data_IF_437618234565
#
_entry.id   IF_437618234565
#
_cell.length_a   1.000
_cell.length_b   1.000
_cell.length_c   1.000
_cell.angle_alpha   90.00
_cell.angle_beta   90.00
_cell.angle_gamma   90.00
#
_symmetry.space_group_name_H-M   'P 1'
#
loop_
_entity.id
_entity.type
_entity.pdbx_description
1 polymer ?
#
# COMPACT_ATOMS: atom_id res chain seq x y z
N UNK A 1 20.89 -4.93 0.21
CA UNK A 1 20.74 -6.50 0.28
C UNK A 1 19.87 -7.19 0.67
N UNK A 2 19.52 -7.29 1.79
CA UNK A 2 17.98 -7.55 2.65
C UNK A 2 17.07 -7.40 1.33
N UNK A 3 16.62 -6.64 1.04
CA UNK A 3 15.28 -6.33 -0.23
C UNK A 3 15.83 -7.28 -1.36
N UNK A 4 16.95 -7.32 -1.83
CA UNK A 4 17.14 -8.61 -2.93
C UNK A 4 16.99 -10.17 -2.29
N UNK A 5 17.31 -10.32 -1.00
CA UNK A 5 17.27 -11.63 -0.58
C UNK A 5 15.56 -11.90 -0.28
N UNK A 6 14.67 -10.66 0.11
CA UNK A 6 13.60 -11.23 0.45
C UNK A 6 12.64 -11.24 -0.93
N UNK A 7 13.04 -10.40 -2.16
CA UNK A 7 12.55 -10.30 -3.46
C UNK A 7 12.84 -11.77 -4.26
N UNK A 8 13.99 -12.41 -3.82
CA UNK A 8 14.42 -13.65 -4.47
C UNK A 8 13.89 -14.42 -3.80
N UNK A 9 13.70 -14.41 -2.45
CA UNK A 9 12.75 -15.65 -1.85
C UNK A 9 11.43 -15.49 -2.36
N UNK A 10 10.97 -14.53 -2.54
CA UNK A 10 9.24 -14.70 -2.62
C UNK A 10 9.62 -14.96 -4.29
N UNK A 11 10.46 -14.62 -5.09
CA UNK A 11 10.27 -15.46 -6.31
C UNK A 11 10.60 -16.79 -6.58
N UNK A 12 11.47 -17.24 -5.58
CA UNK A 12 11.78 -19.23 -5.56
C UNK A 12 10.40 -19.66 -5.17
N UNK A 13 9.57 -18.65 -3.65
CA UNK A 13 8.45 -19.58 -3.16
C UNK A 13 7.18 -19.72 -4.57
N UNK A 14 7.46 -18.48 -5.36
CA UNK A 14 6.03 -18.04 -6.29
C UNK A 14 6.58 -19.22 -7.60
N UNK A 15 7.69 -19.54 -7.42
CA UNK A 15 8.15 -21.02 -8.62
C UNK A 15 7.92 -22.13 -8.29
N UNK A 16 7.79 -22.03 -6.88
CA UNK A 16 7.68 -23.63 -6.11
C UNK A 16 6.52 -24.02 -6.01
N UNK A 17 5.77 -22.76 -6.13
CA UNK A 17 4.10 -23.13 -5.46
C UNK A 17 3.53 -23.42 -7.16
N UNK A 18 3.95 -22.78 -8.14
CA UNK A 18 3.63 -22.63 -9.35
C UNK A 18 3.77 -24.31 -9.71
N UNK A 19 4.94 -24.83 -9.70
CA UNK A 19 5.48 -26.03 -10.55
C UNK A 19 4.79 -27.23 -9.41
N UNK A 20 4.32 -26.84 -7.95
CA UNK A 20 3.34 -27.50 -7.19
C UNK A 20 1.57 -27.69 -7.39
N UNK A 21 1.56 -26.62 -8.37
CA UNK A 21 0.03 -26.53 -9.03
C UNK A 21 -0.36 -27.27 -10.33
N UNK A 22 1.18 -26.84 -11.33
CA UNK A 22 1.48 -28.18 -12.61
C UNK A 22 1.20 -29.09 -12.05
N UNK A 23 1.87 -29.63 -11.13
CA UNK A 23 1.99 -31.14 -10.76
C UNK A 23 0.99 -31.63 -10.62
N UNK A 24 0.21 -30.86 -9.68
CA UNK A 24 -1.03 -31.52 -9.07
C UNK A 24 -2.13 -31.43 -10.28
N UNK A 25 -2.08 -30.24 -11.53
CA UNK A 25 -2.98 -30.35 -12.77
C UNK A 25 -2.77 -31.87 -13.01
N UNK A 26 -1.35 -31.24 -13.58
CA UNK A 26 -1.05 -33.06 -14.35
C UNK A 26 -1.20 -34.61 -13.47
N UNK A 27 -1.32 -34.20 -12.42
CA UNK A 27 -1.97 -35.78 -11.74
C UNK A 27 -3.59 -35.67 -11.48
N UNK A 28 -3.79 -35.09 -11.66
CA UNK A 28 -5.64 -34.73 -11.54
C UNK A 28 -5.72 -35.14 -13.06
N UNK A 29 -5.28 -34.81 -14.27
CA UNK A 29 -5.62 -34.88 -15.89
C UNK A 29 -5.31 -36.63 -15.95
N UNK A 30 -4.08 -37.24 -15.30
CA UNK A 30 -3.40 -38.43 -15.11
C UNK A 30 -4.24 -39.90 -14.54
N UNK A 31 -5.69 -38.85 -13.84
CA UNK A 31 -6.09 -40.01 -13.26
C UNK A 31 -7.65 -40.62 -13.81
N UNK A 32 -7.69 -42.13 -13.73
CA UNK A 32 -9.01 -42.28 -14.01
C UNK A 32 -10.37 -41.82 -14.02
N UNK A 33 -10.41 -40.83 -13.16
CA UNK A 33 -11.55 -39.72 -12.88
C UNK A 33 -11.73 -38.84 -14.75
N UNK A 34 -11.65 -39.32 -16.02
CA UNK A 34 -11.54 -38.54 -17.11
C UNK A 34 -12.91 -39.11 -17.85
N UNK A 35 -13.15 -40.57 -17.49
CA UNK A 35 -14.05 -40.86 -18.35
C UNK A 35 -15.37 -40.16 -18.56
N UNK A 36 -15.90 -39.93 -17.46
CA UNK A 36 -17.23 -39.73 -17.20
C UNK A 36 -17.71 -37.78 -16.84
N UNK A 37 -16.75 -37.45 -16.56
CA UNK A 37 -16.77 -35.89 -16.00
C UNK A 37 -16.34 -34.68 -16.87
N UNK A 38 -16.76 -34.98 -18.12
CA UNK A 38 -15.48 -33.50 -19.35
C UNK A 38 -15.87 -32.06 -18.36
N UNK A 39 -17.43 -32.03 -18.10
CA UNK A 39 -17.68 -30.73 -17.79
C UNK A 39 -16.52 -30.18 -16.16
N UNK A 40 -15.65 -31.39 -15.18
CA UNK A 40 -15.17 -31.16 -14.61
C UNK A 40 -13.55 -30.44 -14.66
N UNK A 41 -13.26 -31.61 -15.31
CA UNK A 41 -12.01 -30.96 -16.22
C UNK A 41 -11.78 -29.53 -16.91
N UNK A 42 -13.06 -29.32 -17.82
CA UNK A 42 -13.07 -27.88 -18.12
C UNK A 42 -12.87 -26.69 -17.24
N UNK A 43 -13.77 -27.23 -15.94
CA UNK A 43 -13.89 -25.93 -14.86
C UNK A 43 -12.24 -26.10 -14.55
N UNK A 44 -11.66 -26.93 -13.81
CA UNK A 44 -10.42 -26.91 -13.53
C UNK A 44 -9.52 -26.30 -14.32
N UNK A 45 -9.17 -26.92 -15.49
CA UNK A 45 -8.70 -25.88 -16.37
C UNK A 45 -8.75 -24.95 -17.06
N UNK A 46 -10.01 -24.07 -16.51
CA UNK A 46 -10.30 -22.67 -16.72
C UNK A 46 -9.58 -21.91 -15.46
N UNK A 47 -9.85 -22.89 -14.72
CA UNK A 47 -9.54 -21.80 -13.25
C UNK A 47 -7.67 -22.02 -13.49
N UNK A 48 -7.24 -22.90 -13.66
CA UNK A 48 -6.04 -23.09 -13.40
C UNK A 48 -5.34 -22.25 -14.74
N UNK A 49 -5.68 -21.93 -15.94
CA UNK A 49 -5.37 -20.97 -17.20
C UNK A 49 -5.99 -19.62 -16.42
N UNK A 50 -6.60 -19.26 -16.22
CA UNK A 50 -7.50 -18.27 -15.49
C UNK A 50 -6.43 -17.65 -14.43
N UNK A 51 -5.75 -18.25 -14.11
CA UNK A 51 -4.89 -18.10 -12.56
C UNK A 51 -3.66 -17.91 -13.11
N UNK A 52 -2.99 -18.52 -13.94
CA UNK A 52 -1.99 -18.45 -14.39
C UNK A 52 -1.90 -17.70 -15.60
N UNK A 53 -3.16 -17.08 -16.14
CA UNK A 53 -2.71 -15.30 -17.01
C UNK A 53 -2.83 -14.98 -16.26
N UNK A 54 -3.59 -14.48 -14.89
CA UNK A 54 -3.62 -13.42 -13.92
C UNK A 54 -2.05 -13.42 -13.37
N UNK A 55 -1.60 -14.21 -13.59
CA UNK A 55 0.13 -14.07 -12.69
C UNK A 55 1.15 -14.26 -13.66
N UNK A 56 1.32 -14.49 -14.85
CA UNK A 56 1.53 -14.02 -15.84
C UNK A 56 1.37 -12.47 -16.20
N UNK A 57 0.35 -11.73 -16.19
CA UNK A 57 -0.30 -10.65 -16.57
C UNK A 57 1.11 -9.84 -15.78
N UNK A 58 0.40 -10.18 -14.28
CA UNK A 58 1.20 -9.12 -13.33
C UNK A 58 2.89 -9.03 -13.25
N UNK A 59 3.61 -10.18 -13.91
CA UNK A 59 5.02 -10.32 -14.05
C UNK A 59 5.11 -9.32 -15.10
N UNK A 60 4.44 -8.61 -16.32
CA UNK A 60 4.91 -8.15 -17.05
C UNK A 60 4.39 -6.28 -16.84
N UNK A 61 3.81 -6.30 -15.12
CA UNK A 61 2.78 -5.33 -14.96
C UNK A 61 3.89 -4.29 -13.80
N UNK A 62 4.68 -5.30 -13.47
CA UNK A 62 5.79 -4.35 -12.42
C UNK A 62 5.37 -4.30 -11.19
N UNK A 63 5.85 -3.59 -10.24
CA UNK A 63 6.08 -3.10 -8.99
C UNK A 63 4.50 -2.30 -8.35
N UNK A 64 4.08 -2.07 -9.37
CA UNK A 64 2.97 -0.94 -8.53
C UNK A 64 1.53 -1.35 -8.90
N UNK A 65 1.52 -2.70 -8.93
CA UNK A 65 0.07 -3.39 -8.75
C UNK A 65 0.22 -4.10 -7.81
N UNK A 66 1.35 -4.21 -6.93
CA UNK A 66 1.02 -5.13 -5.43
C UNK A 66 0.59 -4.70 -4.30
N UNK A 67 -1.05 -4.31 -4.24
CA UNK A 67 -1.76 -3.93 -3.23
C UNK A 67 -2.36 -5.34 -3.04
N UNK A 68 -2.79 -6.42 -3.48
CA UNK A 68 -2.80 -7.46 -2.99
C UNK A 68 -1.96 -8.32 -2.72
N UNK A 69 -1.94 -9.36 -1.29
CA UNK A 69 -1.01 -10.37 -1.60
C UNK A 69 -1.57 -11.51 -2.17
N UNK A 70 -0.32 -11.89 -3.48
CA UNK A 70 -0.33 -12.80 -4.55
C UNK A 70 -0.53 -14.38 -3.84
N UNK A 71 -0.16 -14.22 -2.95
CA UNK A 71 -0.09 -15.85 -1.91
C UNK A 71 -1.44 -16.67 -1.81
N UNK A 72 -2.21 -15.15 -1.38
CA UNK A 72 -3.77 -15.60 -0.68
C UNK A 72 -4.19 -16.61 -1.69
N UNK A 73 -4.07 -16.10 -3.00
CA UNK A 73 -4.54 -16.55 -4.34
C UNK A 73 -4.37 -17.99 -5.04
N UNK A 74 -2.93 -17.66 -5.05
CA UNK A 74 -2.50 -19.25 -5.11
C UNK A 74 -2.59 -19.76 -4.34
N UNK A 75 -2.41 -19.70 -3.08
CA UNK A 75 -2.37 -20.75 -1.97
C UNK A 75 -4.09 -21.35 -1.85
N UNK A 76 -5.24 -20.31 -2.06
CA UNK A 76 -6.67 -20.95 -1.87
C UNK A 76 -6.94 -21.68 -2.99
N UNK A 77 -5.82 -21.58 -4.37
CA UNK A 77 -6.31 -22.46 -5.81
C UNK A 77 -5.70 -23.77 -5.11
N UNK A 78 -4.55 -24.04 -4.82
CA UNK A 78 -3.90 -25.27 -4.47
C UNK A 78 -5.00 -25.64 -3.95
N UNK A 79 -4.92 -25.22 -2.67
CA UNK A 79 -5.82 -25.76 -1.40
C UNK A 79 -7.36 -26.39 -2.17
N UNK A 80 -8.15 -25.50 -2.87
CA UNK A 80 -9.31 -25.87 -3.39
C UNK A 80 -8.71 -27.00 -4.82
N UNK A 81 -7.89 -27.21 -5.36
CA UNK A 81 -7.60 -28.23 -6.07
C UNK A 81 -6.91 -29.27 -5.86
N UNK A 82 -6.60 -29.26 -4.00
CA UNK A 82 -5.92 -30.50 -3.38
C UNK A 82 -7.14 -30.81 -2.69
N UNK A 83 -8.08 -30.18 -2.47
CA UNK A 83 -9.36 -30.73 -1.93
C UNK A 83 -10.33 -31.66 -2.63
N UNK A 84 -10.65 -30.86 -4.26
CA UNK A 84 -10.81 -31.91 -4.92
C UNK A 84 -10.64 -32.91 -5.78
N UNK A 85 -9.09 -33.08 -5.30
CA UNK A 85 -8.43 -33.92 -6.05
C UNK A 85 -8.49 -34.98 -5.05
N UNK A 86 -8.31 -34.80 -3.73
CA UNK A 86 -8.65 -35.89 -2.24
C UNK A 86 -10.26 -36.55 -2.32
N UNK A 87 -11.34 -35.54 -2.81
CA UNK A 87 -12.49 -36.09 -2.78
C UNK A 87 -12.53 -37.49 -3.85
N UNK A 88 -11.70 -36.94 -5.00
CA UNK A 88 -12.19 -37.42 -6.32
C UNK A 88 -11.64 -38.79 -5.95
N UNK A 89 -10.54 -38.62 -5.24
CA UNK A 89 -9.36 -40.12 -5.03
C UNK A 89 -10.32 -40.80 -4.08
N UNK A 90 -10.94 -40.45 -2.71
CA UNK A 90 -11.58 -41.33 -1.96
C UNK A 90 -12.59 -42.63 -2.28
N UNK A 91 -11.90 -43.75 -2.33
CA UNK A 91 -13.04 -44.86 -2.87
C UNK A 91 -13.57 -45.08 -1.58
N UNK A 92 -15.14 -45.24 -1.84
CA UNK A 92 -16.49 -45.17 -0.66
C UNK A 92 -16.76 -44.04 -0.20
N UNK A 93 -18.42 -44.55 -0.42
CA UNK A 93 -19.23 -43.08 -0.04
C UNK A 93 -19.15 -42.72 1.38
N UNK A 94 -19.19 -43.75 2.56
CA UNK A 94 -18.53 -42.63 3.71
C UNK A 94 -17.14 -41.67 3.74
N UNK A 95 -15.95 -41.95 3.50
CA UNK A 95 -15.15 -41.04 3.07
C UNK A 95 -15.36 -40.18 2.30
N UNK A 96 -15.84 -40.15 1.42
CA UNK A 96 -16.47 -39.02 0.17
C UNK A 96 -17.22 -37.85 1.13
N UNK A 97 -18.37 -38.40 1.99
CA UNK A 97 -19.30 -37.76 2.75
C UNK A 97 -18.04 -37.10 4.09
N UNK A 98 -16.98 -37.98 4.84
CA UNK A 98 -16.30 -37.20 5.80
C UNK A 98 -15.40 -36.34 5.04
N UNK A 99 -14.95 -36.05 4.30
CA UNK A 99 -14.02 -35.54 3.07
C UNK A 99 -14.94 -34.24 2.55
N UNK A 100 -16.30 -33.96 2.36
CA UNK A 100 -17.13 -33.27 1.99
C UNK A 100 -17.40 -32.36 3.05
N UNK A 101 -17.41 -32.52 4.40
CA UNK A 101 -17.88 -32.44 5.61
C UNK A 101 -16.81 -31.50 5.89
N UNK A 102 -15.67 -31.83 6.43
CA UNK A 102 -14.91 -31.24 6.49
C UNK A 102 -13.93 -29.86 5.43
N UNK A 103 -14.39 -30.05 4.15
CA UNK A 103 -14.30 -29.40 3.40
C UNK A 103 -15.15 -28.07 3.31
N UNK A 104 -16.31 -28.46 3.91
CA UNK A 104 -17.70 -27.38 3.89
C UNK A 104 -17.12 -27.04 5.51
N UNK A 105 -17.02 -27.34 6.48
CA UNK A 105 -16.08 -26.75 8.05
C UNK A 105 -14.90 -25.87 7.79
N UNK A 106 -14.30 -26.31 7.25
CA UNK A 106 -13.05 -25.59 7.04
C UNK A 106 -13.33 -24.05 5.76
N UNK A 107 -14.20 -24.60 5.10
CA UNK A 107 -14.34 -23.14 4.28
C UNK A 107 -15.16 -22.27 5.10
N UNK A 108 -16.27 -22.36 5.83
CA UNK A 108 -16.59 -21.72 6.97
C UNK A 108 -15.85 -20.85 8.17
N UNK A 109 -14.61 -21.69 8.46
CA UNK A 109 -13.72 -21.71 9.34
C UNK A 109 -12.88 -20.33 8.56
N UNK A 110 -12.23 -20.58 7.57
CA UNK A 110 -11.36 -19.56 6.49
C UNK A 110 -12.32 -18.43 6.77
N UNK A 111 -13.78 -18.52 5.71
CA UNK A 111 -14.70 -17.45 5.84
C UNK A 111 -14.89 -16.47 6.73
N UNK A 112 -15.31 -17.28 7.99
CA UNK A 112 -15.28 -16.05 9.29
C UNK A 112 -13.99 -15.75 9.61
N UNK A 113 -12.99 -16.48 9.56
CA UNK A 113 -11.32 -15.82 10.08
C UNK A 113 -11.08 -14.55 8.88
N UNK A 114 -11.42 -15.00 7.71
CA UNK A 114 -11.21 -13.75 7.24
C UNK A 114 -11.73 -12.44 6.65
N UNK A 115 -13.24 -12.68 6.87
CA UNK A 115 -14.43 -11.69 6.60
C UNK A 115 -13.95 -10.59 7.50
N UNK A 116 -13.89 -10.60 8.53
CA UNK A 116 -13.48 -9.29 9.66
C UNK A 116 -12.38 -8.72 9.14
N UNK A 117 -11.25 -9.49 8.70
CA UNK A 117 -9.87 -8.35 8.31
C UNK A 117 -9.93 -8.07 6.48
N UNK A 118 -10.66 -8.95 5.88
CA UNK A 118 -10.97 -8.53 4.62
C UNK A 118 -12.38 -7.18 4.63
N UNK A 119 -13.19 -7.25 5.48
CA UNK A 119 -13.78 -6.12 5.56
C UNK A 119 -12.82 -4.91 6.17
N UNK A 120 -12.09 -5.04 7.21
CA UNK A 120 -11.36 -3.85 7.60
C UNK A 120 -10.53 -3.17 6.73
N UNK A 121 -9.91 -4.13 5.78
CA UNK A 121 -8.89 -3.53 4.49
C UNK A 121 -9.81 -2.88 3.32
N UNK A 122 -10.53 -3.50 3.15
CA UNK A 122 -11.63 -2.96 2.45
C UNK A 122 -12.68 -1.77 2.86
N UNK A 123 -12.57 -1.11 4.00
CA UNK A 123 -13.45 -0.09 4.23
C UNK A 123 -12.14 1.22 4.78
N UNK A 124 -10.87 0.41 4.86
CA UNK A 124 -9.31 1.37 4.81
C UNK A 124 -9.40 1.62 3.25
N UNK A 125 -9.60 0.96 2.55
CA UNK A 125 -9.12 1.20 1.13
C UNK A 125 -10.07 2.12 0.67
N UNK A 126 -12.07 1.81 1.09
CA UNK A 126 -12.85 2.80 0.64
C UNK A 126 -12.55 4.42 1.48
N UNK A 127 -12.19 4.40 2.47
CA UNK A 127 -11.89 5.64 3.07
C UNK A 127 -10.71 6.42 2.07
N UNK A 128 -9.74 5.38 1.83
CA UNK A 128 -8.51 6.33 1.28
C UNK A 128 -9.19 6.65 -0.10
N UNK A 129 -9.63 5.76 -0.88
CA UNK A 129 -10.48 6.12 -2.57
C UNK A 129 -10.94 7.30 -2.16
N UNK A 130 -11.78 7.53 -1.11
CA UNK A 130 -12.57 8.69 -1.01
C UNK A 130 -12.33 10.15 -0.63
N UNK A 131 -11.28 10.10 0.14
CA UNK A 131 -10.47 10.85 0.75
C UNK A 131 -9.11 11.82 -0.13
N UNK A 132 -8.31 10.75 -0.88
CA UNK A 132 -7.52 11.46 -1.10
C UNK A 132 -7.11 10.54 -2.57
N UNK A 133 -6.13 11.50 -3.22
CA UNK A 133 -5.87 11.34 -4.74
C UNK A 133 -4.30 10.20 -4.12
N UNK A 134 -4.09 8.95 -5.41
CA UNK A 134 -3.48 8.39 -5.38
C UNK A 134 -2.29 9.31 -6.68
N UNK A 135 -1.49 9.84 -6.35
CA UNK A 135 -0.68 10.47 -7.33
C UNK A 135 0.72 10.22 -7.27
N UNK A 136 1.74 10.13 -8.59
CA UNK A 136 2.85 9.83 -8.24
C UNK A 136 3.42 10.85 -7.68
N UNK A 137 3.27 12.52 -7.96
CA UNK A 137 3.87 13.61 -7.59
C UNK A 137 2.60 15.10 -7.43
N UNK A 138 2.31 14.74 -5.73
CA UNK A 138 1.23 15.47 -5.21
C UNK A 138 1.05 17.18 -5.61
N UNK A 139 2.27 17.65 -6.06
CA UNK A 139 2.98 19.19 -5.76
C UNK A 139 2.31 19.26 -7.85
N UNK A 140 1.79 18.51 -8.67
CA UNK A 140 0.90 18.58 -9.80
C UNK A 140 -0.40 18.14 -9.91
N UNK A 141 -0.91 17.10 -8.22
CA UNK A 141 -1.50 16.64 -8.29
C UNK A 141 -3.12 17.47 -8.77
N UNK A 142 -3.33 18.69 -8.17
CA UNK A 142 -4.62 19.73 -8.22
C UNK A 142 -4.46 20.25 -9.91
N UNK A 143 -3.48 20.54 -10.70
CA UNK A 143 -3.36 20.99 -11.84
C UNK A 143 -3.92 20.05 -13.02
N UNK A 144 -3.40 18.83 -13.11
CA UNK A 144 -4.20 17.29 -13.09
C UNK A 144 -5.50 17.53 -13.28
N UNK A 145 -5.94 17.41 -12.02
CA UNK A 145 -7.60 17.29 -11.61
C UNK A 145 -8.00 18.05 -12.38
N UNK A 146 -7.46 19.50 -12.24
CA UNK A 146 -8.45 20.41 -12.74
C UNK A 146 -8.61 20.62 -14.36
N UNK A 147 -7.33 20.43 -15.07
CA UNK A 147 -7.11 20.55 -16.19
C UNK A 147 -8.55 19.04 -17.12
N UNK A 148 -8.13 17.76 -15.98
CA UNK A 148 -8.98 16.97 -16.60
C UNK A 148 -10.47 17.21 -16.45
N UNK A 149 -10.77 17.69 -15.69
CA UNK A 149 -12.34 18.27 -14.96
C UNK A 149 -12.76 19.40 -16.14
N UNK A 150 -11.79 20.39 -16.25
CA UNK A 150 -11.92 21.72 -17.37
C UNK A 150 -12.42 20.79 -18.50
N UNK A 151 -11.86 19.90 -19.58
CA UNK A 151 -11.64 18.86 -20.57
C UNK A 151 -12.75 17.71 -20.73
N UNK A 152 -13.29 17.62 -19.45
CA UNK A 152 -14.30 16.32 -19.23
C UNK A 152 -13.87 15.01 -19.84
N UNK A 153 -12.25 14.79 -19.69
CA UNK A 153 -12.14 13.50 -19.10
C UNK A 153 -12.25 12.95 -18.57
N UNK A 154 -12.66 13.19 -17.28
CA UNK A 154 -12.51 12.63 -15.60
C UNK A 154 -13.48 13.45 -14.64
N UNK A 155 -14.29 13.04 -14.08
CA UNK A 155 -14.52 14.26 -13.15
C UNK A 155 -14.31 13.43 -11.55
N UNK A 156 -13.36 13.93 -11.05
CA UNK A 156 -13.29 13.60 -9.25
C UNK A 156 -13.90 13.67 -8.49
N UNK A 157 -13.66 12.51 -7.59
CA UNK A 157 -15.00 12.10 -6.05
C UNK A 157 -14.54 13.87 -5.90
N UNK A 158 -15.89 14.62 -5.13
CA UNK A 158 -15.94 15.47 -4.86
C UNK A 158 -15.32 15.93 -3.67
N UNK A 159 -15.31 14.91 -2.78
CA UNK A 159 -14.40 15.34 -1.72
C UNK A 159 -12.94 14.98 -1.79
N UNK A 160 -12.34 14.37 -2.54
CA UNK A 160 -10.96 14.45 -2.94
C UNK A 160 -10.64 15.68 -3.82
N UNK A 161 -11.51 16.20 -4.62
CA UNK A 161 -11.46 17.57 -5.16
C UNK A 161 -10.67 18.81 -4.52
N UNK A 162 -12.21 18.44 -3.35
CA UNK A 162 -11.88 19.75 -2.87
C UNK A 162 -10.98 19.68 -1.87
N UNK A 163 -10.74 18.41 -1.02
CA UNK A 163 -9.35 18.13 0.01
C UNK A 163 -8.16 18.88 -0.98
N UNK A 164 -7.82 18.12 -1.91
CA UNK A 164 -6.56 18.47 -2.72
C UNK A 164 -6.12 20.11 -3.05
N UNK A 165 -7.50 20.76 -3.41
CA UNK A 165 -7.69 22.24 -3.47
C UNK A 165 -7.20 22.87 -2.46
N UNK A 166 -8.11 22.60 -0.97
CA UNK A 166 -7.32 23.03 0.33
C UNK A 166 -6.35 22.70 0.71
N UNK A 167 -5.41 21.68 0.33
CA UNK A 167 -3.77 21.38 0.57
C UNK A 167 -2.95 21.64 0.17
N UNK A 168 -3.14 22.44 -1.00
CA UNK A 168 -2.63 23.48 -2.18
C UNK A 168 -2.68 24.77 -1.82
N UNK A 169 -3.92 25.77 -1.02
CA UNK A 169 -4.58 26.96 -0.42
C UNK A 169 -3.92 26.72 0.61
N UNK A 170 -3.30 26.10 1.18
CA UNK A 170 -2.37 25.88 2.57
C UNK A 170 -0.69 25.76 2.37
N UNK A 171 -0.82 24.91 1.48
CA UNK A 171 1.03 25.09 0.95
C UNK A 171 1.25 26.65 0.78
N UNK A 172 0.67 27.20 0.02
CA UNK A 172 0.32 28.58 -0.65
C UNK A 172 0.53 29.40 0.97
N UNK A 173 -0.31 29.40 1.67
CA UNK A 173 -0.74 30.20 2.51
C UNK A 173 -0.45 29.81 4.08
N UNK A 174 0.23 29.10 4.16
CA UNK A 174 0.47 28.16 6.05
C UNK A 174 1.11 29.24 6.72
N UNK A 175 1.86 30.51 5.74
CA UNK A 175 2.59 31.67 7.32
C UNK A 175 1.25 32.27 8.04
N UNK A 176 -0.09 32.31 7.11
CA UNK A 176 -1.11 32.93 7.64
C UNK A 176 -1.73 31.93 9.30
N UNK A 177 -1.27 30.93 9.55
CA UNK A 177 -1.71 30.20 10.20
C UNK A 177 -0.54 30.01 11.32
N UNK A 178 -1.04 30.27 12.68
CA UNK A 178 -0.29 29.84 14.14
C UNK A 178 1.13 28.89 13.78
N UNK A 179 2.26 29.46 13.93
CA UNK A 179 2.99 28.38 13.87
C UNK A 179 3.26 27.94 15.89
N UNK A 180 3.72 26.52 15.84
CA UNK A 180 3.56 26.25 17.18
C UNK A 180 4.95 26.10 17.48
N UNK A 181 5.82 26.21 18.81
CA UNK A 181 7.11 26.43 19.22
C UNK A 181 7.56 24.73 19.73
N UNK A 182 6.08 23.72 19.96
CA UNK A 182 6.46 22.47 20.62
C UNK A 182 6.47 21.44 19.39
N UNK A 183 7.83 20.75 19.46
CA UNK A 183 7.47 19.66 18.48
C UNK A 183 6.86 18.83 18.04
N UNK A 184 5.94 18.26 16.71
CA UNK A 184 4.84 17.66 16.73
C UNK A 184 5.28 16.30 17.20
N UNK A 185 3.93 15.91 17.33
CA UNK A 185 4.02 13.79 17.22
C UNK A 185 4.03 13.02 16.24
N UNK A 186 5.32 13.40 15.86
CA UNK A 186 5.38 12.92 14.43
C UNK A 186 6.60 11.77 14.55
N UNK A 187 6.63 10.77 13.98
CA UNK A 187 7.70 9.83 13.02
C UNK A 187 7.47 9.77 11.72
N UNK A 188 9.07 10.65 11.51
CA UNK A 188 9.62 9.91 10.10
C UNK A 188 10.60 8.53 10.44
N UNK A 189 9.57 7.65 9.13
CA UNK A 189 10.62 6.23 9.48
C UNK A 189 11.41 6.00 8.32
N UNK A 190 11.36 6.28 7.21
CA UNK A 190 12.23 6.38 6.10
C UNK A 190 12.11 7.95 5.74
N UNK A 191 13.17 7.96 5.68
CA UNK A 191 13.72 9.55 4.66
C UNK A 191 14.22 8.95 3.08
N UNK A 192 13.72 9.05 1.87
CA UNK A 192 14.36 8.38 0.69
C UNK A 192 14.37 7.23 0.97
N UNK A 193 15.74 5.98 1.06
CA UNK A 193 15.84 4.85 1.65
C UNK A 193 16.49 4.46 2.51
N UNK A 194 16.43 5.23 3.34
CA UNK A 194 17.76 5.19 4.89
C UNK A 194 16.26 5.08 6.33
N UNK A 195 15.96 4.75 6.94
CA UNK A 195 15.80 4.82 8.38
C UNK A 195 16.01 5.80 8.94
N UNK A 196 14.65 6.13 9.30
CA UNK A 196 14.73 7.97 11.00
C UNK A 196 14.26 7.24 12.04
N UNK A 197 14.67 7.91 13.10
CA UNK A 197 16.16 8.97 12.77
C UNK A 197 17.58 8.24 12.74
N UNK A 198 18.53 9.14 12.08
CA UNK A 198 19.70 8.74 11.31
C UNK A 198 20.39 8.50 13.09
N UNK A 199 21.21 7.11 13.13
CA UNK A 199 21.97 7.07 14.48
C UNK A 199 23.08 8.29 14.72
N UNK A 200 23.34 8.94 13.65
CA UNK A 200 24.29 10.35 13.63
C UNK A 200 23.58 11.45 13.56
N UNK A 201 23.49 12.54 14.61
CA UNK A 201 22.69 13.99 14.00
C UNK A 201 23.45 14.83 12.88
N UNK A 202 24.41 14.06 12.55
CA UNK A 202 24.92 14.86 11.26
C UNK A 202 24.90 14.15 10.14
N UNK A 203 23.93 13.70 10.01
CA UNK A 203 23.97 13.00 8.40
C UNK A 203 23.82 14.26 7.07
N UNK A 204 24.92 14.04 6.49
CA UNK A 204 24.91 14.46 5.33
C UNK A 204 24.48 13.22 4.05
N UNK A 205 22.81 13.27 3.66
CA UNK A 205 22.52 12.62 2.87
C UNK A 205 22.67 12.98 1.33
N UNK A 206 23.29 12.08 0.80
CA UNK A 206 23.76 12.41 -0.93
C UNK A 206 22.01 11.66 -1.25
N UNK A 207 21.73 12.70 -2.35
CA UNK A 207 20.79 11.59 -3.35
C UNK A 207 21.35 11.95 -4.48
N UNK A 208 21.45 10.80 -5.09
CA UNK A 208 22.55 10.14 -6.38
C UNK A 208 21.70 10.10 -7.12
N UNK A 209 21.12 10.73 -8.40
CA UNK A 209 20.70 9.82 -9.54
C UNK A 209 18.79 10.23 -9.63
N UNK A 210 18.15 10.39 -8.40
CA UNK A 210 17.14 10.50 -7.95
C UNK A 210 16.23 11.87 -8.38
N UNK A 211 14.74 11.68 -9.15
CA UNK A 211 13.92 12.67 -9.46
C UNK A 211 13.46 13.02 -8.34
N UNK A 212 13.31 12.30 -7.03
CA UNK A 212 12.34 12.21 -6.20
C UNK A 212 13.01 11.79 -5.08
N UNK A 213 12.37 12.22 -3.51
CA UNK A 213 12.47 11.86 -2.09
C UNK A 213 11.67 11.24 -1.75
N UNK A 214 11.45 9.60 -1.63
CA UNK A 214 10.67 9.22 -0.56
C UNK A 214 9.95 8.99 0.87
N UNK A 215 9.20 9.79 1.14
CA UNK A 215 8.86 10.08 2.68
C UNK A 215 7.79 9.33 2.87
N UNK A 216 7.97 8.38 4.44
CA UNK A 216 6.96 7.62 5.18
C UNK A 216 7.42 7.60 6.71
N UNK A 217 6.02 7.93 6.90
CA UNK A 217 6.05 8.00 8.52
C UNK A 217 4.28 8.30 9.09
N UNK A 218 4.57 8.81 10.45
CA UNK A 218 3.13 9.00 10.77
C UNK A 218 3.69 10.20 11.61
N UNK A 219 2.24 11.18 11.67
CA UNK A 219 2.20 12.01 12.10
C UNK A 219 0.62 12.51 12.77
N UNK A 220 0.67 13.15 14.05
CA UNK A 220 -0.57 13.28 14.96
C UNK A 220 -0.23 15.06 15.14
N UNK A 221 -1.38 15.28 15.49
CA UNK A 221 -1.57 16.70 16.34
C UNK A 221 -1.87 16.24 17.85
N UNK A 222 -0.97 17.01 18.54
CA UNK A 222 -0.75 16.14 20.00
C UNK A 222 -1.60 17.08 20.75
N UNK A 223 -2.25 18.42 20.18
CA UNK A 223 -3.08 19.24 21.40
C UNK A 223 -4.51 18.52 20.97
N UNK A 224 -4.83 18.61 19.68
CA UNK A 224 -6.57 17.92 19.40
C UNK A 224 -6.63 15.90 19.71
N UNK A 225 -5.26 15.57 20.13
CA UNK A 225 -5.32 14.40 20.25
C UNK A 225 -6.03 13.85 19.21
N UNK A 226 -5.78 13.52 18.18
CA UNK A 226 -6.26 13.17 16.79
C UNK A 226 -5.28 13.07 15.76
N UNK A 227 -5.76 13.05 14.39
CA UNK A 227 -4.73 12.97 13.57
C UNK A 227 -4.54 14.44 12.62
N UNK A 228 -3.39 15.10 12.49
CA UNK A 228 -3.11 16.02 11.94
C UNK A 228 -4.46 16.39 10.53
N UNK A 229 -4.24 17.64 10.15
CA UNK A 229 -5.07 17.54 8.42
C UNK A 229 -3.89 17.66 7.63
N UNK A 230 -3.10 18.09 7.32
CA UNK A 230 -2.73 18.06 6.25
C UNK A 230 -1.11 17.84 6.53
N UNK A 231 0.06 17.57 5.70
CA UNK A 231 1.44 17.56 5.72
C UNK A 231 1.97 17.69 4.53
N UNK A 232 3.15 18.92 4.99
CA UNK A 232 4.20 19.46 3.73
C UNK A 232 5.64 19.22 4.13
N UNK A 233 6.48 18.78 3.06
CA UNK A 233 7.84 18.78 3.02
C UNK A 233 8.14 20.41 2.62
N UNK A 234 8.64 20.56 3.45
CA UNK A 234 9.50 22.00 3.34
C UNK A 234 10.75 21.97 3.01
N UNK A 235 11.27 21.74 1.57
CA UNK A 235 12.44 22.13 1.09
C UNK A 235 12.89 23.15 0.20
N UNK A 236 13.70 24.07 1.19
CA UNK A 236 14.25 25.58 0.84
C UNK A 236 12.89 26.60 0.88
N UNK A 237 12.11 26.35 1.27
CA UNK A 237 10.99 27.38 1.95
C UNK A 237 9.89 26.90 1.19
N UNK A 238 10.36 26.06 0.42
CA UNK A 238 9.24 25.15 -0.72
C UNK A 238 8.03 24.22 -0.38
N UNK A 239 7.13 24.05 -0.49
CA UNK A 239 5.99 23.30 0.35
C UNK A 239 5.97 22.41 -0.81
N UNK A 240 5.78 21.27 -0.46
CA UNK A 240 5.36 20.04 -1.53
C UNK A 240 4.16 19.45 -0.38
N UNK A 241 2.84 19.17 -0.64
CA UNK A 241 2.24 18.32 0.10
C UNK A 241 2.45 17.25 -0.21
N UNK A 242 2.02 16.45 1.23
CA UNK A 242 2.36 14.77 1.30
C UNK A 242 0.83 14.32 1.73
N UNK A 243 0.69 12.97 0.92
CA UNK A 243 -0.29 11.95 0.77
C UNK A 243 -0.22 11.55 2.59
N UNK A 244 -1.46 12.19 3.19
CA UNK A 244 -1.15 11.68 4.49
C UNK A 244 -2.69 11.14 5.18
N UNK A 245 -2.77 9.94 5.72
CA UNK A 245 -4.26 9.34 5.85
C UNK A 245 -4.18 8.11 5.91
N UNK A 246 -2.63 7.34 5.69
CA UNK A 246 -2.85 5.74 5.53
C UNK A 246 -3.08 5.41 6.93
N UNK A 247 -3.71 4.02 6.98
CA UNK A 247 -4.11 3.01 8.18
C UNK A 247 -2.47 2.85 9.49
N UNK A 248 -2.56 3.07 10.30
CA UNK A 248 -1.73 2.99 10.92
C UNK A 248 -2.06 2.19 12.23
N UNK A 249 -2.60 1.09 11.69
CA UNK A 249 -2.78 0.08 13.48
C UNK A 249 -1.90 -0.11 14.24
N UNK A 250 -0.44 0.17 14.09
CA UNK A 250 0.88 0.02 15.13
C UNK A 250 0.59 1.16 16.17
N UNK A 251 0.23 2.46 15.47
CA UNK A 251 0.38 3.84 16.11
C UNK A 251 -1.09 3.44 17.02
N UNK A 252 -1.96 3.09 16.78
CA UNK A 252 -3.45 3.03 17.49
C UNK A 252 -2.98 1.65 18.90
N UNK A 253 -2.15 0.63 18.56
CA UNK A 253 -1.99 0.10 19.93
C UNK A 253 -0.83 0.17 20.44
N UNK A 254 0.06 1.37 20.12
CA UNK A 254 1.21 2.20 20.91
C UNK A 254 0.18 3.03 21.63
N UNK A 255 -0.63 3.83 21.22
CA UNK A 255 -1.23 5.18 21.71
C UNK A 255 -2.74 4.35 22.62
N UNK A 256 -3.07 3.61 22.20
CA UNK A 256 -4.29 2.98 22.53
C UNK A 256 -5.35 3.93 22.22
N UNK A 257 -5.70 4.62 21.05
CA UNK A 257 -6.56 5.69 20.43
C UNK A 257 -6.86 5.86 18.87
N UNK A 258 -7.71 4.87 19.44
CA UNK A 258 -8.89 4.34 17.79
C UNK A 258 -8.41 6.17 16.42
N UNK A 259 -8.76 6.96 17.12
CA UNK A 259 -8.58 8.38 16.34
C UNK A 259 -7.30 7.94 15.70
N UNK A 260 -6.08 7.72 15.96
CA UNK A 260 -4.86 7.79 15.33
C UNK A 260 -4.66 6.72 14.11
N UNK A 261 -5.77 6.17 13.91
CA UNK A 261 -5.73 4.84 12.58
C UNK A 261 -5.28 5.26 11.58
N UNK A 262 -5.76 6.67 10.84
CA UNK A 262 -5.27 7.46 9.89
C UNK A 262 -4.15 8.63 10.08
N UNK A 263 -3.24 8.37 10.72
CA UNK A 263 -2.10 9.12 10.88
C UNK A 263 -0.89 8.74 10.01
N UNK A 264 -0.80 7.59 9.21
CA UNK A 264 0.27 7.17 8.39
C UNK A 264 0.62 8.40 7.14
N UNK A 265 1.85 8.85 6.78
CA UNK A 265 1.64 8.98 5.24
C UNK A 265 3.05 8.07 4.90
N UNK A 266 2.85 8.99 3.25
CA UNK A 266 3.87 8.16 2.26
C UNK A 266 3.25 8.71 0.97
N UNK A 267 5.03 9.06 1.09
CA UNK A 267 4.62 9.98 -0.41
C UNK A 267 5.70 10.12 -1.52
N UNK A 268 6.26 10.88 -2.50
CA UNK A 268 7.07 10.88 -3.14
C UNK A 268 7.66 12.03 -3.44
N UNK A 269 8.43 13.06 -2.63
CA UNK A 269 8.81 14.77 -3.04
C UNK A 269 9.55 14.54 -4.99
N UNK A 270 9.10 15.34 -5.22
CA UNK A 270 10.20 15.50 -6.56
C UNK A 270 11.09 16.30 -6.02
N UNK A 271 12.33 16.46 -6.74
CA UNK A 271 13.42 17.27 -6.28
C UNK A 271 13.90 17.38 -7.47
N UNK A 272 13.33 16.96 -8.74
CA UNK A 272 14.20 17.04 -10.14
C UNK A 272 14.59 18.51 -10.47
N UNK A 273 13.76 19.52 -10.04
CA UNK A 273 14.14 21.08 -10.25
C UNK A 273 14.76 21.83 -8.84
N UNK A 274 15.41 21.03 -7.88
CA UNK A 274 16.32 21.29 -7.28
C UNK A 274 18.15 21.32 -7.80
N UNK A 275 18.76 22.54 -7.98
CA UNK A 275 20.00 22.50 -8.37
C UNK A 275 21.47 21.21 -7.43
N UNK A 276 21.97 20.81 -7.86
CA UNK A 276 23.01 20.51 -7.44
C UNK A 276 23.43 21.22 -5.59
N UNK A 277 23.95 20.52 -4.59
CA UNK A 277 24.78 20.97 -3.60
C UNK A 277 23.37 20.69 -2.06
N UNK A 278 23.75 21.45 -1.25
CA UNK A 278 22.79 21.49 -0.72
C UNK A 278 21.65 22.19 -0.22
N UNK A 279 20.71 21.30 0.73
CA UNK A 279 19.15 21.73 0.51
C UNK A 279 18.51 21.75 2.41
N UNK A 280 17.91 22.67 2.68
CA UNK A 280 17.14 22.41 3.97
C UNK A 280 16.11 21.78 3.86
N UNK A 281 15.36 20.68 4.88
CA UNK A 281 14.54 19.70 4.31
C UNK A 281 14.02 19.89 6.20
N UNK A 282 12.56 20.20 5.92
CA UNK A 282 11.78 20.17 7.73
C UNK A 282 10.21 19.58 7.09
N UNK A 283 9.84 18.85 8.01
CA UNK A 283 8.21 18.19 7.79
C UNK A 283 7.14 20.03 8.39
N UNK A 284 6.26 20.13 8.02
CA UNK A 284 5.47 20.52 8.52
C UNK A 284 4.17 20.14 8.55
N UNK A 285 3.46 19.87 9.69
CA UNK A 285 2.43 19.33 10.13
C UNK A 285 1.28 20.24 10.23
N UNK A 286 -0.21 20.51 10.06
CA UNK A 286 -1.03 21.54 10.23
C UNK A 286 -1.92 20.40 11.08
N UNK A 287 -2.22 21.15 12.01
CA UNK A 287 -3.16 20.37 13.21
C UNK A 287 -4.43 20.27 12.58
N UNK A 288 -5.28 19.58 13.52
CA UNK A 288 -6.75 19.10 12.90
C UNK A 288 -7.83 19.92 12.36
N UNK A 289 -8.00 21.01 13.05
CA UNK A 289 -8.55 22.34 12.97
C UNK A 289 -7.99 23.65 11.86
N UNK A 290 -6.82 23.06 11.34
CA UNK A 290 -6.16 23.87 10.47
C UNK A 290 -6.15 25.55 10.75
N UNK A 291 -6.08 25.46 12.29
CA UNK A 291 -5.58 27.02 12.52
C UNK A 291 -3.81 27.34 13.24
N UNK A 292 -3.36 26.56 12.85
CA UNK A 292 -1.99 26.11 13.35
C UNK A 292 -0.89 25.32 12.57
N UNK A 293 0.46 25.34 12.73
CA UNK A 293 1.03 24.43 12.31
C UNK A 293 2.20 24.33 13.46
N UNK A 294 2.93 22.69 12.97
CA UNK A 294 4.43 22.16 14.38
C UNK A 294 5.11 22.24 12.57
N UNK A 295 6.39 22.47 13.24
CA UNK A 295 7.35 22.45 12.10
C UNK A 295 8.65 21.66 12.76
N UNK A 296 8.97 20.38 12.38
CA UNK A 296 10.27 19.76 12.52
C UNK A 296 11.57 20.84 12.86
N UNK A 297 12.42 20.43 13.40
CA UNK A 297 14.36 20.63 13.30
C UNK A 297 14.48 20.44 11.31
N UNK A 298 15.45 21.70 11.04
CA UNK A 298 15.72 21.22 9.74
C UNK A 298 16.95 20.60 9.68
N UNK A 299 16.62 19.64 8.81
CA UNK A 299 17.88 18.65 8.24
C UNK A 299 18.53 18.85 6.85
N UNK A 300 19.88 18.69 7.08
CA UNK A 300 20.36 19.24 5.55
C UNK A 300 20.77 18.04 5.02
N UNK A 301 19.92 17.60 3.29
CA UNK A 301 20.59 16.96 2.14
C UNK A 301 21.49 17.50 1.05
N UNK A 302 22.05 16.83 0.59
CA UNK A 302 22.92 17.05 -1.04
C UNK A 302 22.16 16.37 -1.96
N UNK A 303 22.44 17.15 -2.88
CA UNK A 303 21.76 16.62 -4.32
C UNK A 303 22.71 16.48 -5.63
N UNK A 304 23.18 15.07 -5.67
CA UNK A 304 24.57 14.88 -6.68
C UNK A 304 24.10 14.49 -7.93
N UNK A 305 24.06 14.95 -9.02
CA UNK A 305 24.10 14.43 -10.53
C UNK A 305 25.16 14.09 -11.18
N UNK A 306 25.30 12.81 -10.89
CA UNK A 306 26.71 11.66 -11.78
C UNK A 306 26.64 11.96 -13.09
#
# INVERSE_FOLDING_TARGET
MIFISSAAKNYALIFILAILLILNYLWLLRRKLNKDNHALILLISFIFLTSLVVGLNRIFLGFDSAMFSRYTMYSLFLFSISYISLFLSAKGKKIRSLIALSGFILSIVLYVGWIQTAYSELSDKQYMLNNFMSYPYQDKAFENIKLAKENGWFIPVQNVYDRTKQEFYLAENIKQLKKYNAPPLLVLTYFYKYPFPFEDKQFQLIVKKYDSINLYGWALDPFGKTTASFLFADIDGKLYPLTYGFPRNDVVKLFKIPQFKFSGFNSNVSIKDLSNGAHKFSLIVVNHDQTAYYQTEKLIFYKETE
#
